data_IF_747475456810
#
_entry.id   IF_747475456810
#
_cell.length_a   1.000
_cell.length_b   1.000
_cell.length_c   1.000
_cell.angle_alpha   90.00
_cell.angle_beta   90.00
_cell.angle_gamma   90.00
#
_symmetry.space_group_name_H-M   'P 1'
#
loop_
_entity.id
_entity.type
_entity.pdbx_description
1 polymer ?
#
# COMPACT_ATOMS: atom_id res chain seq x y z
N UNK A 1 -3.08 8.86 -42.61
CA UNK A 1 -2.56 9.94 -41.45
C UNK A 1 -2.62 8.72 -40.13
N UNK A 2 -1.72 8.21 -39.89
CA UNK A 2 -1.39 7.84 -38.28
C UNK A 2 -1.31 8.83 -37.05
N UNK A 3 -2.60 9.44 -36.57
CA UNK A 3 -2.39 9.89 -35.05
C UNK A 3 -1.71 9.37 -33.88
N UNK A 4 -0.68 9.71 -34.23
CA UNK A 4 0.59 9.74 -32.84
C UNK A 4 0.30 10.23 -31.80
N UNK A 5 -0.97 9.51 -30.73
CA UNK A 5 -1.47 10.03 -29.62
C UNK A 5 -0.39 9.29 -28.79
N UNK A 6 0.60 10.27 -28.42
CA UNK A 6 1.78 10.23 -27.39
C UNK A 6 1.56 9.31 -25.98
N UNK A 7 1.55 8.28 -26.05
CA UNK A 7 1.09 7.56 -24.64
C UNK A 7 1.89 8.02 -23.90
N UNK A 8 1.63 9.46 -23.06
CA UNK A 8 2.29 9.68 -21.84
C UNK A 8 1.67 8.30 -21.06
N UNK A 9 2.79 7.24 -20.92
CA UNK A 9 3.41 6.82 -19.52
C UNK A 9 3.38 7.87 -18.44
N UNK A 10 1.99 8.46 -17.67
CA UNK A 10 2.07 8.94 -16.80
C UNK A 10 3.38 8.85 -15.68
N UNK A 11 3.98 9.67 -15.57
CA UNK A 11 5.88 9.58 -14.93
C UNK A 11 4.71 8.46 -13.46
N UNK A 12 5.57 7.75 -13.66
CA UNK A 12 5.44 7.29 -11.64
C UNK A 12 5.82 8.09 -11.10
N UNK A 13 4.86 7.97 -9.80
CA UNK A 13 4.76 9.32 -9.20
C UNK A 13 6.43 8.99 -8.38
N UNK A 14 6.90 10.41 -7.81
CA UNK A 14 7.67 10.07 -6.94
C UNK A 14 7.73 9.03 -5.89
N UNK A 15 6.34 9.01 -5.62
CA UNK A 15 6.04 8.06 -4.75
C UNK A 15 5.96 6.42 -4.75
N UNK A 16 5.78 5.72 -6.10
CA UNK A 16 5.80 4.60 -6.29
C UNK A 16 7.75 4.65 -7.08
N UNK A 17 8.49 5.44 -6.96
CA UNK A 17 9.79 5.22 -7.25
C UNK A 17 10.33 5.23 -6.02
N UNK A 18 10.37 5.85 -5.24
CA UNK A 18 11.12 6.26 -4.20
C UNK A 18 10.75 4.85 -2.98
N UNK A 19 9.32 4.67 -2.80
CA UNK A 19 8.89 3.48 -2.29
C UNK A 19 9.05 2.16 -2.32
N UNK A 20 9.17 1.91 -4.09
CA UNK A 20 9.93 0.39 -4.31
C UNK A 20 11.36 0.06 -4.05
N UNK A 21 11.86 0.76 -3.22
CA UNK A 21 13.22 0.50 -2.76
C UNK A 21 13.09 0.39 -1.21
N UNK A 22 13.08 -0.97 -0.65
CA UNK A 22 12.85 -1.16 0.43
C UNK A 22 13.87 -0.50 1.37
N UNK A 23 14.66 0.36 1.38
CA UNK A 23 15.31 1.18 2.05
C UNK A 23 15.04 2.10 2.19
N UNK A 24 14.37 3.36 1.25
CA UNK A 24 13.14 4.01 2.29
C UNK A 24 11.94 4.01 2.58
N UNK A 25 11.67 2.50 2.16
CA UNK A 25 10.27 1.92 3.27
C UNK A 25 11.09 1.45 4.10
N UNK A 26 11.95 1.48 4.60
CA UNK A 26 12.24 0.83 6.11
C UNK A 26 12.62 2.73 6.85
N UNK A 27 13.14 3.41 6.19
CA UNK A 27 13.42 4.37 6.29
C UNK A 27 11.56 5.39 7.15
N UNK A 28 10.96 5.11 6.23
CA UNK A 28 9.59 5.71 6.78
C UNK A 28 9.29 5.03 7.86
N UNK A 29 9.45 3.45 7.50
CA UNK A 29 8.46 2.58 8.75
C UNK A 29 9.28 3.17 10.04
N UNK A 30 10.44 3.65 10.01
CA UNK A 30 11.15 3.80 11.44
C UNK A 30 10.38 5.28 11.84
N UNK A 31 10.23 6.17 10.67
CA UNK A 31 9.98 7.53 11.04
C UNK A 31 8.37 7.46 11.48
N UNK A 32 7.78 6.61 11.39
CA UNK A 32 6.39 6.16 11.97
C UNK A 32 6.54 5.70 12.97
N UNK A 33 7.57 4.76 13.39
CA UNK A 33 7.43 4.17 14.71
C UNK A 33 8.74 3.98 15.20
N UNK A 34 8.78 4.90 15.56
CA UNK A 34 10.79 5.45 16.60
C UNK A 34 11.05 4.14 17.31
N UNK A 35 9.91 3.74 17.66
CA UNK A 35 10.24 2.83 19.02
C UNK A 35 10.78 1.13 18.37
N UNK A 36 10.54 1.11 17.00
CA UNK A 36 10.96 -0.46 16.02
C UNK A 36 12.21 -0.18 15.67
N UNK A 37 13.07 0.67 16.30
CA UNK A 37 14.40 0.50 16.05
C UNK A 37 15.29 -0.73 15.28
N UNK A 38 14.86 -1.98 16.18
CA UNK A 38 15.66 -3.29 15.45
C UNK A 38 15.24 -3.78 14.18
N UNK A 39 13.98 -2.97 13.64
CA UNK A 39 13.72 -3.27 12.18
C UNK A 39 14.39 -2.92 11.04
N UNK A 40 14.72 -4.42 10.27
CA UNK A 40 15.12 -4.38 8.97
C UNK A 40 14.97 -4.44 7.39
N UNK A 41 15.72 -4.31 6.40
CA UNK A 41 14.71 -4.85 5.36
C UNK A 41 14.47 -6.04 5.12
N UNK A 42 14.58 -6.72 5.87
CA UNK A 42 13.79 -8.34 5.63
C UNK A 42 12.72 -8.51 6.46
N UNK A 43 12.62 -7.90 7.15
CA UNK A 43 11.71 -7.91 7.83
C UNK A 43 10.40 -7.07 7.32
N UNK A 44 10.62 -6.46 6.03
CA UNK A 44 9.24 -5.66 4.93
C UNK A 44 9.20 -6.75 4.06
N UNK A 45 8.34 -7.14 4.56
CA UNK A 45 7.01 -8.36 3.55
C UNK A 45 5.98 -7.73 2.93
N UNK A 46 5.64 -8.72 2.04
CA UNK A 46 4.87 -8.63 1.34
C UNK A 46 4.39 -6.61 0.73
N UNK A 47 5.30 -6.74 -0.03
CA UNK A 47 5.05 -5.35 -0.44
C UNK A 47 4.16 -5.23 -1.70
N UNK A 48 3.25 -4.98 -1.80
CA UNK A 48 2.40 -4.56 -2.85
C UNK A 48 2.42 -3.43 -3.08
N UNK A 49 2.84 -3.20 -4.00
CA UNK A 49 2.33 -1.56 -5.32
C UNK A 49 1.21 -1.99 -6.34
N UNK A 50 0.01 -2.01 -5.86
CA UNK A 50 -1.31 -2.26 -6.41
C UNK A 50 -2.17 -1.17 -6.91
N UNK A 51 -2.14 -1.17 -8.41
CA UNK A 51 -3.25 -0.35 -8.75
C UNK A 51 -4.68 -1.47 -8.93
N UNK A 52 -5.38 -1.25 -7.34
CA UNK A 52 -6.41 -2.20 -7.25
C UNK A 52 -7.44 -1.77 -8.05
N UNK A 53 -8.00 -1.14 -8.48
CA UNK A 53 -9.31 -0.81 -9.09
C UNK A 53 -9.76 0.15 -10.34
N UNK A 54 -8.87 1.02 -10.72
CA UNK A 54 -9.02 1.68 -11.51
C UNK A 54 -7.87 1.83 -12.57
N UNK A 55 -7.92 1.59 -13.98
CA UNK A 55 -7.41 2.06 -14.83
C UNK A 55 -6.73 3.73 -14.71
N UNK A 56 -6.38 3.72 -13.64
CA UNK A 56 -6.66 5.69 -13.05
C UNK A 56 -4.95 5.50 -12.11
N UNK A 57 -4.06 6.15 -12.85
CA UNK A 57 -2.61 6.48 -12.18
C UNK A 57 -2.46 6.66 -10.98
N UNK A 58 -2.90 5.90 -9.86
CA UNK A 58 -2.89 6.05 -7.93
C UNK A 58 -1.73 5.14 -7.24
N UNK A 59 -1.48 5.87 -7.04
CA UNK A 59 0.06 4.98 -5.97
C UNK A 59 -0.24 4.73 -4.57
N UNK A 60 -0.49 3.97 -4.46
CA UNK A 60 -1.30 2.77 -3.42
C UNK A 60 -0.17 1.54 -2.81
N UNK A 61 0.44 2.03 -1.83
CA UNK A 61 1.30 0.42 -1.14
C UNK A 61 0.84 0.39 0.09
N UNK A 62 0.84 -1.18 0.40
CA UNK A 62 0.58 -1.88 1.09
C UNK A 62 1.85 -2.79 1.66
N UNK A 63 2.51 -2.55 2.63
CA UNK A 63 3.41 -3.83 3.17
C UNK A 63 3.05 -4.28 4.74
N UNK A 64 4.13 -5.20 5.12
CA UNK A 64 3.99 -6.07 6.75
C UNK A 64 5.16 -5.81 6.95
N UNK A 65 5.21 -5.62 8.53
CA UNK A 65 6.18 -5.26 9.42
C UNK A 65 5.82 -5.84 11.06
N UNK A 66 6.00 -6.59 11.28
CA UNK A 66 6.22 -7.48 12.04
C UNK A 66 4.49 -7.63 12.98
N UNK A 67 4.18 -7.95 12.06
CA UNK A 67 1.93 -8.51 11.99
C UNK A 67 1.00 -7.25 11.97
N UNK A 68 1.91 -6.30 11.56
CA UNK A 68 1.35 -4.85 10.99
C UNK A 68 1.29 -4.71 9.41
N UNK A 69 0.07 -4.90 9.08
CA UNK A 69 -0.25 -3.97 7.71
C UNK A 69 -0.15 -2.87 7.59
N UNK A 70 1.13 -2.28 6.59
CA UNK A 70 0.72 -0.58 6.56
C UNK A 70 0.30 -0.29 5.40
N UNK A 71 -0.68 0.64 4.84
CA UNK A 71 -0.59 1.24 3.87
C UNK A 71 -0.76 1.95 3.80
N UNK A 72 -0.40 2.80 2.57
CA UNK A 72 -0.11 4.24 2.30
C UNK A 72 -1.19 4.59 0.65
N UNK A 73 -1.56 5.45 0.79
CA UNK A 73 -2.27 6.24 0.14
C UNK A 73 -1.99 7.48 0.03
N UNK A 74 -1.71 8.14 -1.66
CA UNK A 74 -1.00 9.29 -1.58
C UNK A 74 -2.60 10.21 -1.82
N UNK A 75 -2.54 11.57 -1.17
CA UNK A 75 -3.35 12.28 -1.44
C UNK A 75 -3.19 12.71 -3.22
N UNK A 76 -4.79 13.13 -3.54
CA UNK A 76 -4.45 14.21 -4.59
C UNK A 76 -4.15 15.01 -4.28
N UNK A 77 -3.81 16.52 -5.12
CA UNK A 77 -3.83 17.85 -4.99
C UNK A 77 -4.66 18.49 -4.15
N UNK A 78 -6.32 17.94 -4.45
CA UNK A 78 -6.98 18.52 -4.04
C UNK A 78 -7.80 17.23 -2.47
N UNK A 79 -8.27 17.51 -1.69
CA UNK A 79 -8.39 16.63 -0.45
C UNK A 79 -9.68 16.41 -1.06
N UNK A 80 -10.15 15.38 -0.77
CA UNK A 80 -11.47 14.64 -0.77
C UNK A 80 -11.63 13.47 -0.01
N UNK A 81 -12.84 13.14 0.36
CA UNK A 81 -13.32 12.28 1.43
C UNK A 81 -13.06 10.88 0.56
N UNK A 82 -13.32 10.70 -0.74
CA UNK A 82 -13.00 9.16 -1.50
C UNK A 82 -11.89 8.82 -1.00
N UNK A 83 -10.92 9.82 -0.40
CA UNK A 83 -9.16 9.09 -0.06
C UNK A 83 -9.67 8.21 0.95
N UNK A 84 -10.66 8.04 1.84
CA UNK A 84 -11.09 7.26 2.66
C UNK A 84 -11.72 5.60 2.04
N UNK A 85 -12.49 6.41 1.13
CA UNK A 85 -13.03 4.72 0.46
C UNK A 85 -11.74 3.93 -0.24
N UNK A 86 -10.89 4.83 -0.82
CA UNK A 86 -9.78 3.96 -1.77
C UNK A 86 -9.03 3.10 -0.63
N UNK A 87 -8.72 3.89 1.01
CA UNK A 87 -8.01 2.70 1.14
C UNK A 87 -9.03 1.84 2.47
N UNK A 88 -10.15 2.22 2.24
CA UNK A 88 -10.64 0.44 2.52
C UNK A 88 -10.77 -0.04 1.86
N UNK A 89 -10.86 0.23 0.65
CA UNK A 89 -10.75 -0.58 -0.27
C UNK A 89 -9.61 -1.58 -1.02
N UNK A 90 -8.52 -0.70 -0.63
CA UNK A 90 -6.96 -1.57 -0.54
C UNK A 90 -6.75 -2.18 0.67
N UNK A 91 -7.51 -2.19 1.68
CA UNK A 91 -7.00 -2.55 2.99
C UNK A 91 -8.07 -4.33 2.96
N UNK A 92 -9.00 -4.03 2.18
CA UNK A 92 -9.64 -5.44 2.15
C UNK A 92 -9.41 -6.38 0.85
N UNK A 93 -9.24 -5.47 -0.34
CA UNK A 93 -7.93 -6.63 -1.20
C UNK A 93 -6.50 -7.00 -0.34
N UNK A 94 -6.08 -6.40 0.25
CA UNK A 94 -5.02 -6.89 0.47
C UNK A 94 -5.48 -7.66 1.92
N UNK A 95 -6.36 -7.82 2.82
CA UNK A 95 -6.87 -8.54 3.44
C UNK A 95 -7.32 -10.04 2.69
N UNK A 96 -8.02 -9.83 1.42
CA UNK A 96 -8.22 -11.28 0.91
C UNK A 96 -7.36 -12.11 0.26
N UNK A 97 -5.86 -11.66 -0.58
CA UNK A 97 -4.81 -11.83 -0.52
C UNK A 97 -4.04 -12.40 0.47
N UNK A 98 -3.75 -11.87 1.73
CA UNK A 98 -3.24 -12.15 2.84
C UNK A 98 -3.94 -13.33 3.50
N UNK A 99 -5.01 -13.61 3.20
CA UNK A 99 -6.44 -15.04 3.68
C UNK A 99 -5.88 -15.96 2.94
N UNK A 100 -6.00 -15.73 1.45
CA UNK A 100 -5.50 -16.62 0.49
C UNK A 100 -4.53 -16.87 0.86
N UNK A 101 -3.29 -16.71 0.73
CA UNK A 101 -1.89 -17.11 0.75
C UNK A 101 -1.90 -17.61 2.01
N UNK A 102 -2.18 -17.31 2.98
CA UNK A 102 -2.23 -18.05 4.33
C UNK A 102 -3.29 -19.30 4.34
N UNK A 103 -3.92 -18.99 3.43
CA UNK A 103 -4.94 -20.64 3.48
C UNK A 103 -5.87 -20.20 4.49
N UNK A 104 -6.11 -19.37 5.06
CA UNK A 104 -7.08 -19.30 5.92
C UNK A 104 -8.50 -19.60 5.93
N UNK A 105 -9.33 -20.18 6.37
CA UNK A 105 -10.73 -20.42 6.52
C UNK A 105 -11.74 -19.07 6.60
N UNK A 106 -12.00 -18.51 5.55
CA UNK A 106 -12.75 -17.52 6.33
C UNK A 106 -14.27 -17.66 6.41
N UNK A 107 -15.09 -18.28 5.92
CA UNK A 107 -15.93 -19.59 6.09
C UNK A 107 -16.48 -20.47 7.62
N UNK A 108 -14.95 -20.36 8.02
CA UNK A 108 -15.41 -21.28 8.73
C UNK A 108 -15.96 -20.76 10.13
N UNK A 109 -15.64 -21.03 11.64
CA UNK A 109 -16.09 -21.13 12.60
C UNK A 109 -14.99 -20.00 13.57
N UNK A 110 -13.90 -20.57 13.24
CA UNK A 110 -12.68 -20.72 14.11
C UNK A 110 -12.07 -18.99 13.53
N UNK A 111 -12.02 -17.83 14.20
CA UNK A 111 -11.82 -16.48 14.25
C UNK A 111 -10.04 -16.37 13.58
N UNK A 112 -9.96 -16.31 12.31
CA UNK A 112 -9.14 -16.00 11.45
C UNK A 112 -7.86 -15.05 12.04
N UNK A 113 -6.66 -15.24 11.77
CA UNK A 113 -5.61 -14.49 12.58
C UNK A 113 -5.49 -13.55 10.84
N UNK A 114 -5.01 -12.59 11.89
CA UNK A 114 -5.06 -10.78 10.52
C UNK A 114 -4.25 -9.87 11.14
N UNK A 115 -3.27 -9.17 10.49
CA UNK A 115 -2.44 -8.16 10.84
C UNK A 115 -2.91 -6.74 11.36
N UNK A 116 -2.64 -5.96 12.32
CA UNK A 116 -3.04 -4.91 12.37
C UNK A 116 -3.23 -3.64 11.52
N UNK A 117 -4.22 -3.41 11.14
CA UNK A 117 -4.11 -2.52 9.49
C UNK A 117 -3.44 -1.05 10.34
N UNK A 118 -2.86 -0.41 10.00
CA UNK A 118 -2.62 0.78 9.62
C UNK A 118 -2.51 2.03 8.45
N UNK A 119 -3.51 2.61 8.43
CA UNK A 119 -3.80 3.58 7.53
C UNK A 119 -2.81 4.65 7.39
N UNK A 120 -2.64 5.45 6.39
CA UNK A 120 -1.58 6.39 6.45
C UNK A 120 -1.71 7.40 5.17
N UNK A 121 -2.57 8.57 5.05
CA UNK A 121 -2.20 9.17 3.91
C UNK A 121 -1.28 10.09 3.53
N UNK A 122 -0.43 10.29 2.56
CA UNK A 122 0.22 10.64 2.55
C UNK A 122 0.12 12.14 1.44
N UNK A 123 0.71 13.38 1.67
CA UNK A 123 0.37 14.57 1.10
C UNK A 123 1.60 14.59 -0.04
N UNK A 124 1.51 14.99 -1.10
CA UNK A 124 3.13 14.96 -1.81
C UNK A 124 2.77 16.82 -2.25
N UNK A 125 1.92 17.06 -2.28
CA UNK A 125 1.54 18.75 -2.76
C UNK A 125 1.53 19.13 -4.39
#
# INVERSE_FOLDING_TARGET
MAQNTPKRKIKDSVFTNLFQDKKYLLRLYKALHPEDSNVTEDDIKDVTIKHILVDADYNDLGFSVGGRLVILVESQSTWTLNIIIRALMYLIQTYHDFFKRTKQNLYGSKKVNMPKPELYVIFTG
#
